data_IF_395762161052
#
_entry.id   IF_395762161052
#
_cell.length_a   1.000
_cell.length_b   1.000
_cell.length_c   1.000
_cell.angle_alpha   90.00
_cell.angle_beta   90.00
_cell.angle_gamma   90.00
#
_symmetry.space_group_name_H-M   'P 1'
#
loop_
_entity.id
_entity.type
_entity.pdbx_description
1 polymer ?
#
# COMPACT_ATOMS: atom_id res chain seq x y z
N UNK A 1 -1.69 -30.37 -24.59
CA UNK A 1 -2.04 -29.20 -24.29
C UNK A 1 -2.25 -29.30 -22.36
N UNK A 2 -1.47 -28.64 -21.96
CA UNK A 2 -1.65 -28.13 -19.91
C UNK A 2 -3.13 -27.36 -20.50
N UNK A 3 -3.73 -28.13 -19.47
CA UNK A 3 -4.85 -27.50 -18.90
C UNK A 3 -4.50 -26.10 -18.36
N UNK A 4 -4.08 -24.89 -18.57
CA UNK A 4 -4.45 -23.55 -17.71
C UNK A 4 -6.08 -23.81 -17.09
N UNK A 5 -5.03 -23.99 -15.79
CA UNK A 5 -7.08 -24.32 -14.57
C UNK A 5 -7.48 -22.77 -14.97
N UNK A 6 -8.26 -22.17 -14.67
CA UNK A 6 -8.44 -21.07 -14.69
C UNK A 6 -8.95 -20.72 -13.02
N UNK A 7 -8.59 -20.07 -12.58
CA UNK A 7 -8.58 -19.33 -11.22
C UNK A 7 -10.13 -19.07 -10.37
N UNK A 8 -10.60 -19.74 -9.55
CA UNK A 8 -11.69 -19.12 -8.94
C UNK A 8 -11.17 -17.56 -8.51
N UNK A 9 -12.65 -17.04 -8.61
CA UNK A 9 -11.80 -15.26 -8.19
C UNK A 9 -12.21 -15.59 -6.70
N UNK A 10 -12.30 -16.45 -5.85
CA UNK A 10 -11.94 -16.60 -4.66
C UNK A 10 -10.33 -16.97 -4.30
N UNK A 11 -9.62 -17.87 -5.48
CA UNK A 11 -8.65 -18.17 -5.32
C UNK A 11 -7.65 -17.07 -5.43
N UNK A 12 -8.21 -15.70 -6.88
CA UNK A 12 -7.68 -14.63 -7.06
C UNK A 12 -7.76 -13.89 -5.78
N UNK A 13 -8.51 -14.08 -5.14
CA UNK A 13 -8.82 -13.01 -3.60
C UNK A 13 -7.67 -13.32 -2.80
N UNK A 14 -7.29 -14.35 -2.71
CA UNK A 14 -6.57 -15.47 -1.81
C UNK A 14 -5.40 -14.84 -2.24
N UNK A 15 -4.52 -15.06 -3.86
CA UNK A 15 -3.38 -14.43 -4.42
C UNK A 15 -2.98 -13.17 -3.99
N UNK A 16 -3.97 -12.31 -3.83
CA UNK A 16 -3.99 -10.77 -4.13
C UNK A 16 -3.64 -9.94 -2.67
N UNK A 17 -4.14 -10.74 -1.95
CA UNK A 17 -4.37 -10.51 -0.40
C UNK A 17 -2.76 -10.86 0.36
N UNK A 18 -2.12 -12.39 -0.16
CA UNK A 18 -0.84 -12.91 0.24
C UNK A 18 -0.04 -11.46 -0.37
N UNK A 19 0.18 -11.11 -1.78
CA UNK A 19 1.10 -10.46 -2.47
C UNK A 19 1.23 -8.92 -1.85
N UNK A 20 -0.09 -8.50 -1.46
CA UNK A 20 -0.49 -7.23 -0.51
C UNK A 20 0.54 -7.16 0.59
N UNK A 21 0.00 -8.07 1.39
CA UNK A 21 0.41 -8.29 3.07
C UNK A 21 2.31 -8.50 2.73
N UNK A 22 2.39 -9.65 1.93
CA UNK A 22 4.08 -9.75 1.90
C UNK A 22 4.64 -8.16 1.38
N UNK A 23 3.77 -7.52 0.32
CA UNK A 23 4.75 -5.77 -0.05
C UNK A 23 4.83 -4.93 1.31
N UNK A 24 3.40 -4.98 2.09
CA UNK A 24 3.66 -3.84 2.89
C UNK A 24 4.09 -4.52 4.63
N UNK A 25 5.28 -5.53 4.39
CA UNK A 25 6.10 -6.31 4.93
C UNK A 25 5.38 -6.01 6.56
N UNK A 26 4.08 -6.88 6.63
CA UNK A 26 3.49 -7.14 7.76
C UNK A 26 3.54 -8.86 8.14
N UNK A 27 3.02 -9.02 9.13
CA UNK A 27 2.61 -10.51 9.41
C UNK A 27 1.22 -10.84 9.43
N UNK A 28 1.38 -11.96 9.25
CA UNK A 28 0.38 -12.12 9.20
C UNK A 28 -0.90 -12.53 10.47
N UNK A 29 0.29 -12.41 11.36
CA UNK A 29 -0.80 -12.12 13.04
C UNK A 29 -1.04 -10.88 13.51
N UNK A 30 -0.16 -9.96 12.63
CA UNK A 30 -0.63 -8.56 12.92
C UNK A 30 -2.30 -8.18 12.10
N UNK A 31 -2.15 -8.71 10.82
CA UNK A 31 -3.33 -8.45 10.00
C UNK A 31 -4.71 -8.92 10.50
N UNK A 32 -4.88 -10.11 10.83
CA UNK A 32 -5.85 -10.61 11.49
C UNK A 32 -6.50 -9.97 12.70
N UNK A 33 -5.50 -9.63 13.89
CA UNK A 33 -5.62 -9.02 14.97
C UNK A 33 -6.18 -7.81 14.74
N UNK A 34 -5.33 -6.99 13.80
CA UNK A 34 -5.87 -6.08 13.37
C UNK A 34 -7.59 -5.67 12.45
N UNK A 35 -7.61 -6.62 12.06
CA UNK A 35 -8.96 -6.51 11.33
C UNK A 35 -10.09 -7.20 11.78
N UNK A 36 -9.80 -7.39 13.17
CA UNK A 36 -10.63 -8.13 13.92
C UNK A 36 -11.39 -9.41 13.24
N UNK A 37 -10.39 -10.06 12.89
CA UNK A 37 -10.43 -11.73 12.57
C UNK A 37 -9.83 -12.55 13.11
N UNK A 38 -10.26 -13.76 13.51
CA UNK A 38 -9.82 -15.13 13.63
C UNK A 38 -8.64 -15.48 13.39
N UNK A 39 -7.98 -16.31 13.99
CA UNK A 39 -6.77 -16.76 12.89
C UNK A 39 -7.07 -17.95 11.91
N UNK A 40 -7.81 -18.56 12.13
CA UNK A 40 -8.76 -19.43 11.42
C UNK A 40 -9.77 -18.77 10.26
N UNK A 41 -10.51 -17.69 10.45
CA UNK A 41 -10.76 -17.49 9.22
C UNK A 41 -9.96 -16.56 8.20
N UNK A 42 -9.03 -15.87 8.94
CA UNK A 42 -8.05 -15.30 7.91
C UNK A 42 -7.19 -15.93 6.73
N UNK A 43 -6.87 -17.36 7.48
CA UNK A 43 -6.22 -18.27 6.61
C UNK A 43 -7.40 -19.04 5.73
N UNK A 44 -8.72 -19.33 6.36
CA UNK A 44 -9.25 -19.75 5.16
C UNK A 44 -9.73 -19.03 4.08
N UNK A 45 -9.48 -17.35 4.60
CA UNK A 45 -9.55 -16.45 3.28
C UNK A 45 -8.19 -16.75 2.63
N UNK A 46 -7.24 -16.71 3.25
CA UNK A 46 -5.56 -16.77 2.22
C UNK A 46 -5.98 -18.38 1.29
N UNK A 47 -6.53 -19.00 1.98
CA UNK A 47 -7.03 -20.25 1.17
C UNK A 47 -7.93 -20.32 0.00
N UNK A 48 -9.12 -19.33 -0.24
CA UNK A 48 -10.39 -18.90 -1.00
C UNK A 48 -11.41 -19.60 -0.22
N UNK A 49 -11.39 -20.01 0.94
CA UNK A 49 -12.22 -20.61 1.47
C UNK A 49 -12.94 -19.69 2.96
N UNK A 50 -14.43 -19.99 2.91
CA UNK A 50 -15.25 -19.11 3.58
C UNK A 50 -15.84 -18.25 3.19
N UNK A 51 -16.55 -17.25 3.90
CA UNK A 51 -17.16 -16.13 3.58
C UNK A 51 -15.59 -14.77 2.95
N UNK A 52 -15.31 -14.96 1.65
CA UNK A 52 -14.74 -14.03 1.13
C UNK A 52 -14.60 -13.00 1.45
N UNK A 53 -15.60 -12.28 0.83
CA UNK A 53 -16.41 -11.08 0.86
C UNK A 53 -16.12 -10.26 1.94
N UNK A 54 -16.77 -10.68 2.89
CA UNK A 54 -17.01 -9.61 4.14
C UNK A 54 -15.18 -9.70 4.64
N UNK A 55 -14.96 -10.62 4.76
CA UNK A 55 -13.14 -10.73 5.38
C UNK A 55 -12.68 -9.64 4.51
N UNK A 56 -13.04 -9.83 2.94
CA UNK A 56 -12.09 -8.42 2.50
C UNK A 56 -12.65 -7.21 2.31
N UNK A 57 -13.98 -6.91 2.66
CA UNK A 57 -14.25 -5.44 3.83
C UNK A 57 -13.51 -5.28 4.69
N UNK A 58 -13.47 -6.19 5.86
CA UNK A 58 -13.07 -5.85 7.19
C UNK A 58 -11.12 -5.60 6.63
N UNK A 59 -10.28 -5.87 5.61
CA UNK A 59 -8.70 -5.66 4.73
C UNK A 59 -9.39 -4.30 4.49
N UNK A 60 -10.15 -4.10 3.60
CA UNK A 60 -10.26 -3.11 3.20
C UNK A 60 -10.60 -1.88 3.97
N UNK A 61 -11.31 -1.98 5.09
CA UNK A 61 -11.01 -0.90 6.26
C UNK A 61 -9.81 -0.85 6.83
N UNK A 62 -9.23 -2.23 7.38
CA UNK A 62 -8.47 -2.02 7.82
C UNK A 62 -7.17 -1.09 7.25
N UNK A 63 -6.70 -1.51 5.94
CA UNK A 63 -5.91 -0.42 4.75
C UNK A 63 -6.22 0.57 4.40
N UNK A 64 -7.13 1.15 4.78
CA UNK A 64 -8.08 2.08 3.80
C UNK A 64 -8.40 2.09 2.26
N UNK A 65 -8.76 1.18 2.02
CA UNK A 65 -8.78 1.00 0.49
C UNK A 65 -10.16 1.20 0.20
N UNK A 66 -10.39 2.89 -0.58
CA UNK A 66 -11.62 2.92 -0.70
C UNK A 66 -12.43 2.20 -2.16
N UNK A 67 -11.72 1.02 -3.01
CA UNK A 67 -12.47 -0.01 -4.11
C UNK A 67 -12.46 -0.84 -3.66
N UNK A 68 -13.90 -0.75 -3.58
CA UNK A 68 -14.30 -2.47 -2.73
C UNK A 68 -13.72 -3.84 -3.59
N UNK A 69 -13.70 -3.80 -5.26
CA UNK A 69 -13.29 -4.48 -5.92
C UNK A 69 -11.47 -4.61 -6.16
N UNK A 70 -10.77 -4.15 -5.54
CA UNK A 70 -9.32 -3.95 -5.08
C UNK A 70 -8.46 -5.36 -5.31
N UNK A 71 -9.35 -6.32 -4.12
CA UNK A 71 -8.28 -7.73 -4.15
C UNK A 71 -9.03 -8.51 -5.26
N UNK A 72 -9.81 -8.17 -5.68
CA UNK A 72 -10.62 -8.98 -7.07
C UNK A 72 -10.05 -8.76 -8.49
N UNK A 73 -9.18 -8.01 -8.75
CA UNK A 73 -8.70 -7.64 -10.08
C UNK A 73 -7.64 -8.77 -10.13
N UNK A 74 -7.62 -9.11 -11.66
CA UNK A 74 -7.04 -10.34 -12.03
C UNK A 74 -5.63 -10.14 -12.74
N UNK A 75 -5.76 -8.55 -12.74
CA UNK A 75 -4.17 -8.07 -13.29
C UNK A 75 -3.98 -7.29 -11.80
N UNK A 76 -3.93 -7.60 -10.65
CA UNK A 76 -3.65 -6.99 -9.82
C UNK A 76 -1.74 -6.89 -9.28
N UNK A 77 -2.13 -5.55 -9.29
CA UNK A 77 -0.41 -5.05 -8.66
C UNK A 77 -0.48 -4.81 -7.42
N UNK A 78 0.67 -5.45 -6.69
CA UNK A 78 0.66 -5.13 -5.22
C UNK A 78 1.26 -3.93 -4.73
N UNK A 79 1.37 -3.14 -3.77
CA UNK A 79 1.87 -1.88 -3.83
C UNK A 79 3.55 -2.02 -3.61
N UNK A 80 4.22 -0.87 -4.16
CA UNK A 80 5.77 -1.29 -3.68
C UNK A 80 6.05 -1.96 -2.55
N UNK A 81 6.74 -2.74 -2.65
CA UNK A 81 7.60 -2.97 -0.93
C UNK A 81 8.47 -1.84 -0.45
N UNK A 82 8.73 -2.07 0.65
CA UNK A 82 9.38 -1.32 1.14
C UNK A 82 10.90 -0.94 0.89
N UNK A 83 11.45 -2.09 0.62
CA UNK A 83 12.89 -2.33 -0.35
C UNK A 83 12.93 -1.16 -1.78
N UNK A 84 11.64 -1.78 -2.36
CA UNK A 84 11.62 -1.34 -3.66
C UNK A 84 11.06 0.50 -3.51
N UNK A 85 10.83 0.70 -2.46
CA UNK A 85 10.30 2.29 -1.70
C UNK A 85 12.07 3.29 -1.61
N UNK A 86 12.42 1.99 -1.08
CA UNK A 86 13.94 2.45 -0.32
C UNK A 86 14.80 2.90 -1.41
N UNK A 87 14.67 2.04 -2.99
CA UNK A 87 15.26 1.79 -4.06
C UNK A 87 15.15 3.45 -5.00
N UNK A 88 13.72 3.83 -4.45
CA UNK A 88 12.72 4.78 -5.39
C UNK A 88 13.68 6.22 -4.90
N UNK A 89 14.22 7.10 -5.31
CA UNK A 89 15.12 8.48 -4.34
C UNK A 89 13.56 9.35 -4.53
N UNK A 90 12.71 8.79 -4.75
CA UNK A 90 11.58 10.04 -4.95
C UNK A 90 10.29 10.40 -3.94
N UNK A 91 10.16 10.97 -3.18
CA UNK A 91 9.25 10.76 -2.23
C UNK A 91 7.91 11.24 -2.81
N UNK A 92 7.68 11.63 -4.08
CA UNK A 92 6.50 11.91 -4.41
C UNK A 92 5.90 10.84 -5.31
N UNK A 93 7.20 9.71 -5.47
CA UNK A 93 6.92 8.82 -6.16
C UNK A 93 5.85 7.41 -5.15
N UNK A 94 7.13 7.90 -3.88
CA UNK A 94 6.42 6.81 -2.59
C UNK A 94 5.10 6.76 -2.27
N UNK A 95 4.58 8.38 -2.36
CA UNK A 95 3.23 8.52 -1.93
C UNK A 95 2.22 8.36 -3.05
N UNK A 96 2.48 8.55 -4.47
CA UNK A 96 1.47 8.13 -5.58
C UNK A 96 1.52 6.76 -5.47
N UNK A 97 2.53 5.99 -5.27
CA UNK A 97 2.07 4.30 -5.38
C UNK A 97 1.85 3.41 -3.96
N UNK A 98 1.78 4.11 -3.04
CA UNK A 98 0.77 3.96 -1.75
C UNK A 98 -0.57 4.49 -1.69
N UNK A 99 -1.21 5.72 -2.13
CA UNK A 99 -2.35 6.13 -2.72
C UNK A 99 -2.66 5.27 -3.65
N UNK A 100 -3.69 4.17 -3.11
CA UNK A 100 -4.61 3.12 -4.14
C UNK A 100 -5.57 3.78 -4.43
N UNK A 101 -5.67 5.40 -5.31
CA UNK A 101 -7.01 5.85 -5.55
C UNK A 101 -6.97 6.72 -7.03
N UNK A 102 -7.43 6.81 -7.94
CA UNK A 102 -7.05 8.01 -8.91
C UNK A 102 -7.12 8.94 -8.54
N UNK A 103 -7.06 9.57 -8.12
CA UNK A 103 -6.99 11.18 -8.01
C UNK A 103 -6.90 12.05 -8.96
N UNK A 104 -7.43 12.23 -9.61
CA UNK A 104 -7.53 13.17 -10.84
C UNK A 104 -8.67 14.22 -10.12
N UNK A 105 -7.70 15.40 -9.24
CA UNK A 105 -8.74 16.10 -8.60
C UNK A 105 -7.86 16.83 -7.50
N UNK A 106 -8.53 17.90 -6.30
CA UNK A 106 -7.52 18.67 -5.64
C UNK A 106 -7.03 18.03 -4.95
N UNK A 107 -7.19 16.25 -4.52
CA UNK A 107 -6.41 15.71 -3.32
C UNK A 107 -4.91 15.28 -3.92
N UNK A 108 -4.69 15.32 -4.96
CA UNK A 108 -3.18 15.02 -5.85
C UNK A 108 -2.62 16.29 -5.40
N UNK A 109 -3.24 17.64 -5.74
CA UNK A 109 -3.11 18.82 -5.89
C UNK A 109 -1.99 19.11 -4.47
N UNK A 110 -3.17 18.36 -3.50
CA UNK A 110 -2.49 19.15 -2.41
C UNK A 110 -1.51 18.32 -1.96
N UNK A 111 -1.61 16.81 -2.60
CA UNK A 111 -0.26 16.14 -2.08
C UNK A 111 1.05 16.72 -2.76
N UNK A 112 0.81 16.96 -4.02
CA UNK A 112 1.94 17.93 -4.58
C UNK A 112 2.79 19.12 -3.99
N UNK A 113 1.55 19.87 -2.99
CA UNK A 113 1.80 20.87 -2.56
C UNK A 113 2.47 21.00 -1.33
N UNK A 114 2.17 19.71 -0.77
CA UNK A 114 2.79 19.37 0.79
C UNK A 114 4.03 19.10 0.47
N UNK A 115 4.75 18.15 -0.55
CA UNK A 115 5.70 17.86 -1.02
C UNK A 115 6.51 19.03 -1.21
N UNK A 116 6.02 19.92 -2.22
CA UNK A 116 6.82 21.25 -2.52
C UNK A 116 6.77 22.07 -1.26
N UNK A 117 6.00 22.15 -0.18
CA UNK A 117 6.34 22.76 1.12
C UNK A 117 7.42 22.25 2.06
N UNK A 118 7.67 20.52 1.65
CA UNK A 118 8.68 20.27 2.20
C UNK A 118 10.21 20.10 1.62
N UNK A 119 10.20 20.35 0.05
CA UNK A 119 11.30 20.72 -0.05
C UNK A 119 11.92 22.29 -0.13
N UNK A 120 10.83 22.97 0.16
CA UNK A 120 11.23 24.54 0.39
C UNK A 120 11.80 24.51 2.04
N UNK A 121 11.30 23.83 2.63
CA UNK A 121 11.65 23.88 4.42
C UNK A 121 13.21 23.06 4.01
N UNK A 122 13.57 21.77 3.65
CA UNK A 122 14.71 21.44 2.99
C UNK A 122 15.74 22.50 2.72
N UNK A 123 15.61 22.83 1.76
CA UNK A 123 16.30 23.82 0.97
C UNK A 123 16.62 25.07 2.30
N UNK A 124 15.38 25.29 2.93
CA UNK A 124 15.49 26.64 3.51
C UNK A 124 16.79 26.07 5.36
N UNK A 125 16.55 24.45 5.30
CA UNK A 125 17.46 24.49 6.52
C UNK A 125 18.82 24.21 6.10
N UNK A 126 19.11 23.19 4.42
CA UNK A 126 20.56 23.60 4.03
C UNK A 126 21.30 25.26 3.99
N UNK A 127 20.40 26.17 3.62
CA UNK A 127 20.74 27.10 3.49
C UNK A 127 21.50 27.81 4.81
N UNK A 128 20.51 27.33 6.08
CA UNK A 128 20.53 27.37 7.39
C UNK A 128 22.00 27.32 8.03
N UNK A 129 21.93 25.65 7.03
CA UNK A 129 23.05 25.14 7.49
C UNK A 129 24.85 25.63 7.12
N UNK A 130 24.87 25.54 5.78
CA UNK A 130 25.99 26.64 4.92
C UNK A 130 26.04 27.60 5.46
N UNK A 131 24.78 28.62 6.16
CA UNK A 131 24.91 29.70 6.64
C UNK A 131 25.97 29.90 7.61
N UNK A 132 25.63 28.86 8.55
CA UNK A 132 26.12 28.45 9.48
C UNK A 132 27.30 27.97 10.00
N UNK A 133 27.63 26.98 9.05
CA UNK A 133 28.98 26.36 8.70
C UNK A 133 30.39 27.88 8.00
N UNK A 134 29.60 28.56 7.17
CA UNK A 134 30.16 29.79 6.82
C UNK A 134 30.65 30.51 7.78
N UNK A 135 29.83 30.74 8.74
CA UNK A 135 30.11 31.97 9.78
C UNK A 135 31.10 31.74 11.37
N UNK A 136 31.18 30.69 11.13
CA UNK A 136 31.90 29.85 12.40
C UNK A 136 31.09 30.14 13.80
N UNK A 137 29.85 29.40 13.93
CA UNK A 137 29.62 29.34 15.12
C UNK A 137 30.32 27.57 15.47
#
# INVERSE_FOLDING_TARGET
MEHVKTMTIEEVVARNVKSYVQAIDKTNKWVYEKAGMSKQTYYNLLAGKGEVTRNVEKLNRLFRIQDPMYFYQADFVPPLSVEEIEKTSNLQQLAAANYHVGSTGSEARQLQHTFKTLDEVIDLLDTLHTVAEVNEL
#
